data_IF_807259369513
#
_entry.id   IF_807259369513
#
_cell.length_a   1.000
_cell.length_b   1.000
_cell.length_c   1.000
_cell.angle_alpha   90.00
_cell.angle_beta   90.00
_cell.angle_gamma   90.00
#
_symmetry.space_group_name_H-M   'P 1'
#
loop_
_entity.id
_entity.type
_entity.pdbx_description
1 polymer ?
#
# COMPACT_ATOMS: atom_id res chain seq x y z
N UNK A 1 -25.59 -6.26 -22.95
CA UNK A 1 -24.26 -6.90 -21.88
C UNK A 1 -23.68 -7.58 -22.80
N UNK A 2 -23.01 -6.44 -23.70
CA UNK A 2 -21.60 -7.37 -24.23
C UNK A 2 -20.47 -6.39 -25.10
N UNK A 3 -20.00 -5.27 -23.73
CA UNK A 3 -18.69 -4.51 -23.98
C UNK A 3 -17.66 -4.95 -24.04
N UNK A 4 -17.51 -5.85 -23.56
CA UNK A 4 -15.79 -6.94 -22.84
C UNK A 4 -15.46 -7.26 -23.76
N UNK A 5 -15.28 -7.56 -25.56
CA UNK A 5 -14.44 -8.41 -25.46
C UNK A 5 -13.94 -7.65 -27.21
N UNK A 6 -13.45 -6.54 -27.15
CA UNK A 6 -13.12 -5.76 -27.92
C UNK A 6 -11.16 -6.36 -27.93
N UNK A 7 -10.60 -6.56 -29.23
CA UNK A 7 -9.35 -7.25 -28.57
C UNK A 7 -8.42 -5.87 -28.37
N UNK A 8 -8.85 -4.88 -28.73
CA UNK A 8 -8.26 -2.95 -28.10
C UNK A 8 -8.54 -3.47 -26.47
N UNK A 9 -9.46 -3.69 -25.97
CA UNK A 9 -9.67 -4.03 -24.39
C UNK A 9 -9.05 -4.68 -23.51
N UNK A 10 -8.57 -6.11 -24.69
CA UNK A 10 -7.39 -6.89 -23.54
C UNK A 10 -6.36 -6.85 -23.99
N UNK A 11 -6.11 -5.80 -24.96
CA UNK A 11 -3.97 -5.25 -24.16
C UNK A 11 -4.22 -4.09 -23.33
N UNK A 12 -5.67 -3.32 -23.32
CA UNK A 12 -5.52 -2.03 -22.56
C UNK A 12 -5.37 -3.35 -21.02
N UNK A 13 -6.04 -3.58 -20.63
CA UNK A 13 -6.31 -4.61 -19.38
C UNK A 13 -4.73 -5.47 -19.37
N UNK A 14 -4.18 -6.13 -20.11
CA UNK A 14 -2.71 -6.42 -20.04
C UNK A 14 -1.63 -5.87 -19.71
N UNK A 15 -2.04 -4.48 -20.02
CA UNK A 15 -0.73 -3.57 -19.76
C UNK A 15 -0.75 -3.10 -18.36
N UNK A 16 -2.68 -2.73 -18.09
CA UNK A 16 -2.73 -1.86 -16.98
C UNK A 16 -2.45 -3.14 -15.63
N UNK A 17 -2.93 -4.47 -16.00
CA UNK A 17 -2.30 -5.48 -14.96
C UNK A 17 -0.88 -5.62 -14.95
N UNK A 18 -0.13 -5.91 -16.20
CA UNK A 18 1.31 -5.77 -15.74
C UNK A 18 1.81 -4.37 -15.19
N UNK A 19 1.47 -3.28 -15.44
CA UNK A 19 2.12 -2.26 -14.41
C UNK A 19 1.04 -1.98 -13.26
N UNK A 20 0.10 -2.34 -12.69
CA UNK A 20 -0.63 -2.43 -11.41
C UNK A 20 0.31 -3.64 -11.21
N UNK A 21 1.13 -5.00 -11.34
CA UNK A 21 1.64 -5.61 -10.66
C UNK A 21 2.95 -5.63 -10.61
N UNK A 22 3.89 -4.71 -10.88
CA UNK A 22 5.06 -4.37 -10.83
C UNK A 22 4.93 -3.41 -9.79
N UNK A 23 4.33 -2.48 -9.31
CA UNK A 23 4.29 -1.68 -8.47
C UNK A 23 3.81 -2.20 -7.17
N UNK A 24 2.65 -3.20 -7.02
CA UNK A 24 2.78 -4.17 -6.28
C UNK A 24 3.94 -4.71 -5.88
N UNK A 25 4.84 -5.54 -6.61
CA UNK A 25 6.05 -6.20 -6.25
C UNK A 25 6.98 -5.51 -5.59
N UNK A 26 7.12 -3.94 -5.91
CA UNK A 26 7.81 -2.95 -5.15
C UNK A 26 7.55 -2.83 -4.17
N UNK A 27 6.19 -2.74 -3.66
CA UNK A 27 5.88 -2.22 -2.28
C UNK A 27 5.85 -3.48 -1.60
N UNK A 28 5.60 -4.80 -1.81
CA UNK A 28 5.33 -5.99 -1.04
C UNK A 28 7.30 -6.06 -0.84
N UNK A 29 8.13 -5.93 -1.85
CA UNK A 29 9.47 -5.77 -1.66
C UNK A 29 9.93 -4.96 -0.72
N UNK A 30 9.33 -3.83 -0.52
CA UNK A 30 9.82 -2.95 0.73
C UNK A 30 9.00 -3.30 2.12
N UNK A 31 7.78 -3.64 2.27
CA UNK A 31 7.19 -4.24 3.34
C UNK A 31 7.90 -5.41 3.35
N UNK A 32 8.41 -5.82 2.74
CA UNK A 32 8.91 -7.44 2.87
C UNK A 32 10.55 -6.98 3.83
N UNK A 33 11.26 -6.06 3.63
CA UNK A 33 12.67 -5.79 3.88
C UNK A 33 12.17 -5.13 5.14
N UNK A 34 11.18 -4.02 5.69
CA UNK A 34 10.79 -3.52 7.03
C UNK A 34 10.38 -4.43 7.75
N UNK A 35 9.59 -5.87 7.42
CA UNK A 35 9.01 -6.81 8.30
C UNK A 35 10.33 -7.69 8.96
N UNK A 36 11.62 -8.36 7.92
CA UNK A 36 12.69 -8.46 7.95
C UNK A 36 13.33 -8.20 9.11
N UNK A 37 13.71 -6.28 8.78
CA UNK A 37 14.37 -5.13 9.95
C UNK A 37 13.78 -5.23 11.20
N UNK A 38 12.29 -5.30 11.04
CA UNK A 38 11.21 -5.44 12.53
C UNK A 38 11.56 -6.96 13.37
N UNK A 39 11.99 -7.83 12.45
CA UNK A 39 12.15 -9.17 13.60
C UNK A 39 12.81 -8.76 14.84
N UNK A 40 13.98 -8.31 15.31
CA UNK A 40 14.66 -7.94 16.81
C UNK A 40 13.60 -7.33 17.53
N UNK A 41 12.97 -6.41 17.22
CA UNK A 41 12.21 -5.34 17.47
C UNK A 41 11.19 -6.28 18.18
N UNK A 42 10.35 -7.41 17.35
CA UNK A 42 8.81 -8.19 17.92
C UNK A 42 9.50 -9.09 18.93
N UNK A 43 10.91 -9.51 18.74
CA UNK A 43 11.49 -10.14 19.75
C UNK A 43 10.95 -9.73 21.00
N UNK A 44 12.04 -8.84 21.01
CA UNK A 44 11.86 -8.24 22.42
C UNK A 44 10.74 -7.62 22.86
N UNK A 45 9.89 -7.40 22.06
CA UNK A 45 8.53 -6.80 22.84
C UNK A 45 7.88 -8.51 23.55
N UNK A 46 7.99 -9.66 22.40
CA UNK A 46 7.35 -10.84 22.81
C UNK A 46 7.86 -11.52 23.99
N UNK A 47 9.37 -11.08 24.39
CA UNK A 47 10.15 -11.52 25.35
C UNK A 47 9.62 -10.18 26.73
N UNK A 48 9.48 -9.45 26.62
CA UNK A 48 9.02 -8.23 27.39
C UNK A 48 7.48 -9.37 27.89
N UNK A 49 6.46 -9.03 26.84
CA UNK A 49 5.01 -10.42 27.33
C UNK A 49 5.35 -11.30 28.24
N UNK A 50 6.08 -12.15 27.42
CA UNK A 50 6.73 -13.76 28.46
C UNK A 50 6.99 -13.21 29.97
N UNK A 51 7.98 -12.27 30.18
CA UNK A 51 8.73 -11.86 31.35
C UNK A 51 7.32 -11.09 32.43
N UNK A 52 6.09 -10.92 31.37
CA UNK A 52 5.38 -10.19 32.91
C UNK A 52 4.64 -11.21 33.36
N UNK A 53 3.80 -12.49 32.38
CA UNK A 53 3.48 -13.70 33.20
C UNK A 53 4.75 -14.47 34.13
N UNK A 54 6.17 -14.29 34.31
CA UNK A 54 7.11 -14.28 34.41
C UNK A 54 7.02 -14.02 36.16
N UNK A 55 6.88 -12.89 35.87
CA UNK A 55 7.15 -11.62 37.07
C UNK A 55 5.45 -11.39 37.97
N UNK A 56 4.91 -11.77 37.53
CA UNK A 56 3.62 -11.39 38.13
C UNK A 56 2.54 -12.65 38.14
N UNK A 57 2.87 -13.91 37.96
CA UNK A 57 2.10 -14.97 37.75
C UNK A 57 0.27 -14.95 37.96
N UNK A 58 -0.47 -14.86 38.69
CA UNK A 58 -2.02 -14.30 38.75
C UNK A 58 -2.12 -13.57 39.04
N UNK A 59 -1.42 -12.55 39.12
CA UNK A 59 -2.11 -10.90 38.84
C UNK A 59 -2.21 -10.80 38.07
N UNK A 60 -3.84 -11.17 37.28
CA UNK A 60 -3.92 -10.72 35.64
C UNK A 60 -3.94 -9.04 35.48
N UNK A 61 -4.52 -8.43 36.41
CA UNK A 61 -4.38 -6.94 36.27
C UNK A 61 -3.12 -6.33 36.02
N UNK A 62 -2.38 -6.54 36.42
CA UNK A 62 -0.68 -6.00 36.37
C UNK A 62 -0.22 -6.57 35.29
N UNK A 63 -0.52 -8.16 35.10
CA UNK A 63 0.44 -8.48 33.68
C UNK A 63 -0.58 -8.02 32.49
N UNK A 64 -2.16 -7.46 32.47
CA UNK A 64 -2.70 -6.99 31.27
C UNK A 64 -1.87 -5.31 31.25
N UNK A 65 -1.77 -5.40 32.15
CA UNK A 65 -0.62 -3.30 31.86
C UNK A 65 0.60 -3.84 31.41
N UNK A 66 1.29 -4.49 31.86
CA UNK A 66 2.62 -4.96 31.59
C UNK A 66 2.77 -5.52 30.24
N UNK A 67 1.79 -6.22 29.56
CA UNK A 67 1.68 -6.95 28.33
C UNK A 67 1.62 -5.38 27.15
N UNK A 68 0.24 -4.76 27.43
CA UNK A 68 -0.10 -3.49 27.00
C UNK A 68 1.14 -2.81 26.69
N UNK A 69 1.70 -2.08 27.93
CA UNK A 69 3.47 -1.94 27.71
C UNK A 69 4.11 -2.45 26.50
N UNK A 70 4.66 -3.65 26.65
CA UNK A 70 5.79 -4.23 25.75
C UNK A 70 5.12 -4.26 24.74
N UNK A 71 3.76 -4.16 24.17
CA UNK A 71 3.45 -3.97 23.22
C UNK A 71 2.68 -2.23 22.12
N UNK A 72 3.02 -1.69 23.24
CA UNK A 72 2.96 0.39 22.67
C UNK A 72 3.62 0.47 21.44
N UNK A 73 4.88 -0.03 21.51
CA UNK A 73 5.77 0.34 20.64
C UNK A 73 5.65 -0.43 19.21
N UNK A 74 5.26 -1.66 19.27
CA UNK A 74 4.46 -2.38 18.19
C UNK A 74 3.22 -1.86 17.39
N UNK A 75 2.46 -1.75 18.14
CA UNK A 75 0.78 -1.09 18.02
C UNK A 75 1.54 0.43 16.82
N UNK A 76 2.22 0.99 17.49
CA UNK A 76 2.52 1.99 16.49
C UNK A 76 3.55 1.83 15.89
N UNK A 77 4.01 1.07 16.09
CA UNK A 77 5.27 1.02 14.45
C UNK A 77 3.97 0.84 13.13
N UNK A 78 3.31 -0.39 13.50
CA UNK A 78 2.00 -1.24 12.38
C UNK A 78 0.68 -0.22 12.59
N UNK A 79 0.60 0.88 13.16
CA UNK A 79 -0.25 2.21 12.68
C UNK A 79 0.53 3.04 11.47
N UNK A 80 2.06 3.69 11.93
CA UNK A 80 2.75 3.98 11.14
C UNK A 80 2.26 3.44 9.47
N UNK A 81 2.71 2.10 9.49
CA UNK A 81 2.94 1.26 8.35
C UNK A 81 1.11 1.37 7.63
N UNK A 82 0.49 1.26 8.15
CA UNK A 82 -1.15 1.47 7.62
C UNK A 82 -1.37 2.49 7.49
N UNK A 83 -0.86 3.53 7.80
CA UNK A 83 -1.16 5.00 7.62
C UNK A 83 -0.29 5.76 6.32
N UNK A 84 0.97 5.20 6.03
CA UNK A 84 1.68 5.18 4.96
C UNK A 84 1.04 4.19 3.97
N UNK A 85 0.84 3.12 3.96
CA UNK A 85 0.10 2.46 2.88
C UNK A 85 -1.48 3.28 2.53
N UNK A 86 -2.11 3.17 3.25
CA UNK A 86 -3.42 3.89 3.35
C UNK A 86 -3.61 5.20 2.52
N UNK A 87 -1.74 5.74 2.74
CA UNK A 87 -1.43 7.50 1.66
C UNK A 87 -1.63 7.31 0.48
N UNK A 88 -0.50 6.36 0.40
CA UNK A 88 -0.47 5.89 -1.09
C UNK A 88 -0.98 5.45 -1.74
N UNK A 89 -2.03 4.58 -1.10
CA UNK A 89 -3.87 3.68 -2.04
C UNK A 89 -4.62 5.29 -2.39
N UNK A 90 -4.52 6.47 -1.60
CA UNK A 90 -5.77 6.90 -1.33
C UNK A 90 -4.96 7.81 -2.42
N UNK A 91 -3.89 8.23 -3.05
CA UNK A 91 -3.15 9.06 -3.77
C UNK A 91 -3.04 8.15 -5.08
N UNK A 92 -2.90 7.27 -5.49
CA UNK A 92 -3.07 6.36 -6.45
C UNK A 92 -4.44 6.30 -7.12
N UNK A 93 -5.74 5.87 -6.05
CA UNK A 93 -6.55 5.82 -6.13
C UNK A 93 -7.40 7.57 -7.16
N UNK A 94 -7.32 8.40 -6.19
CA UNK A 94 -7.25 9.83 -6.46
C UNK A 94 -6.90 10.05 -8.06
N UNK A 95 -5.44 10.05 -8.42
CA UNK A 95 -5.02 10.27 -9.67
C UNK A 95 -5.65 9.46 -10.96
N UNK A 96 -6.10 7.70 -10.64
CA UNK A 96 -6.87 7.02 -11.44
C UNK A 96 -8.16 8.01 -11.54
N UNK A 97 -8.71 7.99 -11.11
CA UNK A 97 -10.43 8.94 -10.62
C UNK A 97 -9.86 9.87 -11.79
N UNK A 98 -9.16 10.75 -11.54
CA UNK A 98 -9.15 11.97 -12.45
C UNK A 98 -8.74 11.54 -13.75
N UNK A 99 -8.49 10.58 -14.26
CA UNK A 99 -7.95 9.69 -15.43
C UNK A 99 -9.39 9.60 -15.75
N UNK A 100 -10.24 9.14 -15.40
CA UNK A 100 -11.11 8.64 -16.36
C UNK A 100 -12.16 9.99 -15.65
N UNK A 101 -12.29 10.59 -15.13
CA UNK A 101 -12.81 12.41 -15.10
C UNK A 101 -12.76 13.24 -16.11
N UNK A 102 -11.22 12.77 -16.57
CA UNK A 102 -10.59 13.98 -17.81
C UNK A 102 -10.78 12.98 -19.40
N UNK A 103 -11.07 11.99 -19.60
CA UNK A 103 -11.64 10.92 -20.59
C UNK A 103 -12.95 10.90 -20.62
N UNK A 104 -14.02 10.53 -20.12
CA UNK A 104 -14.95 10.01 -19.77
C UNK A 104 -16.07 11.34 -20.61
N UNK A 105 -16.10 12.07 -20.32
CA UNK A 105 -16.87 13.28 -21.13
C UNK A 105 -16.36 13.05 -22.44
N UNK A 106 -15.19 12.86 -23.36
CA UNK A 106 -14.86 13.06 -24.57
C UNK A 106 -15.47 11.38 -25.13
N UNK A 107 -15.13 10.35 -24.10
CA UNK A 107 -15.98 9.47 -24.74
C UNK A 107 -17.23 9.34 -24.52
N UNK A 108 -18.02 9.72 -24.00
CA UNK A 108 -19.44 9.73 -24.06
C UNK A 108 -20.07 11.18 -25.37
N UNK A 109 -19.17 11.88 -26.07
CA UNK A 109 -19.82 12.61 -26.76
C UNK A 109 -19.04 12.22 -28.22
N UNK A 110 -18.09 11.47 -28.25
CA UNK A 110 -17.32 10.88 -29.18
C UNK A 110 -17.83 9.85 -30.12
N UNK A 111 -17.99 9.16 -31.53
CA UNK A 111 -18.18 7.99 -32.17
C UNK A 111 -17.45 6.56 -31.53
N UNK A 112 -17.90 6.19 -30.68
CA UNK A 112 -17.35 5.32 -29.73
C UNK A 112 -16.94 4.40 -30.65
N UNK A 113 -17.14 3.99 -31.88
CA UNK A 113 -16.15 3.13 -32.99
C UNK A 113 -14.93 3.69 -33.73
N UNK A 114 -14.90 5.06 -33.83
CA UNK A 114 -13.41 6.03 -34.50
C UNK A 114 -12.76 6.15 -33.40
N UNK A 115 -13.80 7.03 -32.69
CA UNK A 115 -12.74 7.63 -31.77
C UNK A 115 -12.42 7.01 -30.13
N UNK A 116 -13.30 5.78 -30.10
CA UNK A 116 -13.10 5.01 -28.72
C UNK A 116 -11.98 4.76 -28.47
N UNK A 117 -11.55 4.00 -29.38
CA UNK A 117 -9.86 3.23 -29.07
C UNK A 117 -9.08 4.46 -28.70
N UNK A 118 -8.83 5.51 -29.47
CA UNK A 118 -7.91 6.53 -29.25
C UNK A 118 -8.31 7.11 -27.53
N UNK A 119 -9.43 7.17 -26.93
CA UNK A 119 -9.51 7.52 -25.81
C UNK A 119 -9.61 6.55 -25.07
N UNK A 120 -9.83 5.18 -25.32
CA UNK A 120 -9.08 4.18 -24.11
C UNK A 120 -7.51 3.70 -24.33
N UNK A 121 -6.97 4.02 -25.08
CA UNK A 121 -5.30 4.48 -25.19
C UNK A 121 -4.68 5.41 -24.39
N UNK A 122 -5.64 7.10 -24.56
CA UNK A 122 -5.22 8.01 -23.44
C UNK A 122 -5.50 7.90 -22.06
N UNK A 123 -6.55 7.23 -21.83
CA UNK A 123 -7.26 6.77 -20.59
C UNK A 123 -5.77 5.94 -19.78
N UNK A 124 -5.90 4.95 -20.99
CA UNK A 124 -4.92 3.83 -20.16
C UNK A 124 -3.29 4.82 -19.93
N UNK A 125 -2.71 5.11 -20.87
CA UNK A 125 -1.32 6.15 -20.75
C UNK A 125 -1.68 7.13 -19.33
N UNK A 126 -2.83 7.62 -18.95
CA UNK A 126 -3.12 8.31 -17.85
C UNK A 126 -3.01 7.41 -16.76
N UNK A 127 -3.49 6.32 -16.82
CA UNK A 127 -3.69 5.02 -15.30
C UNK A 127 -1.88 4.70 -15.27
N UNK A 128 -1.38 4.84 -16.70
CA UNK A 128 0.07 4.37 -16.37
C UNK A 128 0.63 5.42 -15.77
N UNK A 129 0.81 6.15 -15.98
CA UNK A 129 1.24 7.44 -15.50
C UNK A 129 1.23 7.96 -13.98
N UNK A 130 -0.28 7.22 -13.36
CA UNK A 130 -0.56 7.70 -12.29
C UNK A 130 0.51 6.53 -11.28
N UNK A 131 0.92 5.05 -11.29
CA UNK A 131 1.92 4.29 -11.30
C UNK A 131 3.19 5.36 -11.34
N UNK A 132 3.53 5.94 -12.34
CA UNK A 132 5.27 6.36 -12.40
C UNK A 132 4.80 8.03 -11.39
N UNK A 133 4.31 8.15 -11.57
CA UNK A 133 3.97 9.72 -10.90
C UNK A 133 4.26 8.92 -9.23
N UNK A 134 3.76 7.82 -8.24
CA UNK A 134 3.91 7.87 -7.15
C UNK A 134 4.52 6.42 -6.75
N UNK A 135 5.40 5.76 -7.65
CA UNK A 135 6.60 5.11 -7.32
C UNK A 135 7.98 6.13 -6.43
N UNK A 136 7.88 6.80 -7.29
CA UNK A 136 8.95 7.81 -6.52
C UNK A 136 8.83 7.51 -5.05
N UNK A 137 7.86 7.56 -4.24
CA UNK A 137 7.68 7.89 -3.12
C UNK A 137 7.51 6.56 -2.09
N UNK A 138 7.76 5.31 -3.02
CA UNK A 138 7.94 4.63 -1.71
C UNK A 138 9.15 4.12 -1.18
N UNK A 139 10.62 4.54 -1.59
CA UNK A 139 12.00 4.91 -1.30
C UNK A 139 11.83 5.67 0.28
N UNK A 140 11.21 6.96 -0.06
CA UNK A 140 10.32 8.18 1.18
C UNK A 140 9.72 6.88 2.57
N UNK A 141 8.77 6.60 2.03
CA UNK A 141 7.70 5.58 2.84
C UNK A 141 8.59 4.63 3.61
N UNK A 142 9.65 4.01 2.60
CA UNK A 142 10.85 2.72 3.22
C UNK A 142 11.41 3.50 4.57
N UNK A 143 11.91 5.24 4.12
CA UNK A 143 12.75 5.76 5.01
C UNK A 143 12.14 6.21 6.43
N UNK A 144 10.94 6.27 6.07
CA UNK A 144 9.98 6.94 7.46
C UNK A 144 9.73 5.89 8.53
N UNK A 145 10.07 4.57 7.62
CA UNK A 145 9.18 3.42 8.50
C UNK A 145 10.24 2.54 8.77
N UNK A 146 11.51 2.85 8.65
CA UNK A 146 12.73 2.66 9.16
C UNK A 146 13.40 3.27 10.21
N UNK A 147 13.12 4.78 9.99
CA UNK A 147 13.51 5.87 11.31
C UNK A 147 12.16 5.25 12.39
N UNK A 148 10.83 4.99 12.05
CA UNK A 148 10.00 5.24 13.32
C UNK A 148 10.24 3.44 13.76
N UNK A 149 10.65 2.52 12.79
CA UNK A 149 11.18 1.08 13.80
C UNK A 149 12.29 1.74 14.59
N UNK A 150 13.57 2.18 14.13
CA UNK A 150 14.57 2.46 14.81
C UNK A 150 14.82 3.36 16.37
N UNK A 151 13.48 4.48 16.50
CA UNK A 151 13.10 4.82 17.38
C UNK A 151 12.27 4.15 18.79
N UNK A 152 11.42 3.12 18.19
CA UNK A 152 10.63 2.07 18.81
C UNK A 152 11.53 1.14 19.39
N UNK A 153 13.17 0.98 18.68
CA UNK A 153 13.93 -0.01 19.11
C UNK A 153 15.09 0.60 20.56
N UNK A 154 14.85 1.61 20.65
CA UNK A 154 15.50 2.48 21.73
C UNK A 154 15.03 2.25 22.93
#
# INVERSE_FOLDING_TARGET
>A
MTFLSSPSTNHMITNLTKRTNEFQSKIDGMLNNISTESLPFQKKSFMCCVNCFDTYNTDFETIGKCVNNCQKGTEHFVQVVQNEMQNLQNNLQSCQQSCFYKYSPNYAKSNSNIDGPTIEKEMETCVVKCFDKHEPMLPEISDRLHKTLKEEMK
#
